data_IF_053995484259
#
_entry.id   IF_053995484259
#
_cell.length_a   1.000
_cell.length_b   1.000
_cell.length_c   1.000
_cell.angle_alpha   90.00
_cell.angle_beta   90.00
_cell.angle_gamma   90.00
#
_symmetry.space_group_name_H-M   'P 1'
#
loop_
_entity.id
_entity.type
_entity.pdbx_description
1 polymer ?
#
# COMPACT_ATOMS: atom_id res chain seq x y z
N UNK A 1 8.03 12.39 -25.53
CA UNK A 1 8.35 11.20 -25.35
C UNK A 1 7.08 10.16 -24.92
N UNK A 2 7.52 9.08 -25.10
CA UNK A 2 6.23 7.80 -24.99
C UNK A 2 6.35 7.40 -23.76
N UNK A 3 5.42 7.44 -22.86
CA UNK A 3 5.54 7.29 -21.19
C UNK A 3 5.65 6.22 -21.44
N UNK A 4 6.42 5.73 -20.20
CA UNK A 4 6.85 4.21 -20.03
C UNK A 4 6.44 3.63 -18.79
N UNK A 5 5.31 2.54 -18.69
CA UNK A 5 4.30 2.53 -17.61
C UNK A 5 5.12 0.86 -17.46
N UNK A 6 5.07 0.48 -16.25
CA UNK A 6 4.98 -0.65 -15.13
C UNK A 6 4.23 -1.35 -14.96
N UNK A 7 3.55 -2.44 -15.92
CA UNK A 7 1.79 -2.71 -14.91
C UNK A 7 2.02 -3.91 -14.04
N UNK A 8 1.77 -3.83 -12.91
CA UNK A 8 1.26 -4.70 -12.03
C UNK A 8 0.36 -5.63 -11.63
N UNK A 9 -0.13 -6.65 -11.14
CA UNK A 9 -1.45 -6.94 -10.87
C UNK A 9 -1.35 -7.91 -9.78
N UNK A 10 -2.70 -7.91 -9.17
CA UNK A 10 -3.06 -8.61 -7.75
C UNK A 10 -2.76 -10.61 -8.62
N UNK A 11 -3.51 -11.20 -7.65
CA UNK A 11 -3.41 -12.95 -8.03
C UNK A 11 -4.66 -12.95 -9.04
N UNK A 12 -5.59 -12.24 -8.95
CA UNK A 12 -7.30 -12.39 -8.85
C UNK A 12 -6.67 -12.45 -10.78
N UNK A 13 -7.70 -13.67 -11.42
CA UNK A 13 -7.65 -13.72 -12.57
C UNK A 13 -7.99 -12.74 -13.32
N UNK A 14 -9.12 -11.61 -13.19
CA UNK A 14 -9.26 -10.35 -13.91
C UNK A 14 -8.49 -9.24 -13.82
N UNK A 15 -7.32 -9.30 -12.91
CA UNK A 15 -6.54 -8.66 -12.65
C UNK A 15 -5.50 -8.86 -13.50
N UNK A 16 -5.32 -10.51 -13.63
CA UNK A 16 -3.86 -10.85 -14.61
C UNK A 16 -4.76 -10.78 -15.77
N UNK A 17 -5.87 -10.94 -16.58
CA UNK A 17 -6.44 -10.62 -18.23
C UNK A 17 -6.12 -9.05 -18.01
N UNK A 18 -6.47 -7.94 -17.54
CA UNK A 18 -6.03 -6.91 -17.88
C UNK A 18 -4.68 -6.76 -17.80
N UNK A 19 -4.25 -6.87 -17.32
CA UNK A 19 -2.28 -6.67 -16.91
C UNK A 19 -1.92 -7.21 -18.37
N UNK A 20 -2.61 -8.40 -18.91
CA UNK A 20 -2.01 -8.84 -20.33
C UNK A 20 -2.38 -7.89 -21.53
N UNK A 21 -3.77 -7.63 -21.22
CA UNK A 21 -4.67 -6.56 -22.50
C UNK A 21 -3.93 -5.42 -22.22
N UNK A 22 -3.15 -4.63 -21.19
CA UNK A 22 -2.57 -3.39 -21.13
C UNK A 22 -1.58 -3.42 -21.79
N UNK A 23 -0.30 -4.62 -21.51
CA UNK A 23 0.65 -4.42 -21.68
C UNK A 23 0.92 -4.83 -23.34
N UNK A 24 -0.01 -5.50 -23.66
CA UNK A 24 -0.13 -6.19 -25.15
C UNK A 24 -0.37 -4.37 -26.01
N UNK A 25 -1.03 -3.04 -25.43
CA UNK A 25 -1.30 -2.15 -25.89
C UNK A 25 -0.65 -1.20 -25.64
N UNK A 26 -0.01 -1.34 -24.55
CA UNK A 26 1.19 -0.03 -24.11
C UNK A 26 2.32 -0.30 -23.83
N UNK A 27 2.56 -1.88 -23.63
CA UNK A 27 3.91 -2.25 -23.67
C UNK A 27 4.44 -2.63 -22.15
N UNK A 28 5.55 -3.04 -21.69
CA UNK A 28 5.41 -2.99 -20.32
C UNK A 28 7.27 -2.61 -19.96
N UNK A 29 7.40 -1.86 -19.11
CA UNK A 29 8.64 -1.47 -18.51
C UNK A 29 8.97 -2.14 -17.26
N UNK A 30 9.96 -2.56 -16.47
CA UNK A 30 10.38 -3.11 -15.31
C UNK A 30 9.85 -1.92 -14.46
N UNK A 31 9.56 -2.13 -13.28
CA UNK A 31 8.88 -1.03 -12.43
C UNK A 31 10.37 0.06 -11.66
N UNK A 32 11.55 -0.31 -11.94
CA UNK A 32 12.69 0.74 -11.54
C UNK A 32 12.61 1.27 -12.52
N UNK A 33 12.51 1.33 -14.21
CA UNK A 33 12.78 2.25 -15.28
C UNK A 33 11.51 2.95 -15.67
N UNK A 34 10.64 2.89 -15.28
CA UNK A 34 9.07 3.39 -15.35
C UNK A 34 8.67 4.76 -14.89
N UNK A 35 8.04 5.55 -15.67
CA UNK A 35 7.73 6.78 -15.48
C UNK A 35 6.00 6.82 -14.64
N UNK A 36 5.74 5.53 -14.51
CA UNK A 36 4.55 5.18 -13.55
C UNK A 36 4.37 3.93 -13.18
N UNK A 37 4.07 3.74 -12.21
CA UNK A 37 3.53 2.34 -11.99
C UNK A 37 1.74 2.04 -11.86
N UNK A 38 1.57 1.15 -12.71
CA UNK A 38 0.04 0.63 -12.39
C UNK A 38 -0.35 -0.68 -12.00
N UNK A 39 -1.28 -0.43 -10.41
CA UNK A 39 -1.73 -1.44 -9.98
C UNK A 39 -2.98 -1.64 -10.39
N UNK A 40 -3.17 -3.31 -10.49
CA UNK A 40 -4.25 -3.90 -11.19
C UNK A 40 -4.72 -4.50 -9.93
N UNK A 41 -5.75 -4.29 -9.41
CA UNK A 41 -6.66 -5.25 -7.83
C UNK A 41 -7.56 -4.24 -7.42
N UNK A 42 -7.37 -4.79 -5.98
CA UNK A 42 -8.21 -3.58 -5.17
C UNK A 42 -6.86 -2.69 -3.84
N UNK A 43 -7.64 -2.22 -3.23
CA UNK A 43 -6.96 -1.61 -2.41
C UNK A 43 -5.89 -2.04 -1.49
N UNK A 44 -6.05 -3.64 -1.28
CA UNK A 44 -4.84 -4.52 -0.49
C UNK A 44 -3.44 -4.44 -1.60
N UNK A 45 -4.20 -4.51 -2.33
CA UNK A 45 -2.84 -4.94 -3.72
C UNK A 45 -2.46 -3.05 -3.89
N UNK A 46 -3.10 -1.87 -4.08
CA UNK A 46 -2.92 -0.39 -4.09
C UNK A 46 -1.77 -0.83 -2.93
N UNK A 47 -1.94 -0.91 -1.59
CA UNK A 47 -0.86 -0.32 -0.61
C UNK A 47 0.43 -1.46 -0.59
N UNK A 48 0.06 -2.78 -0.80
CA UNK A 48 1.42 -3.64 -1.09
C UNK A 48 1.97 -2.93 -1.98
N UNK A 49 1.61 -3.00 -3.19
CA UNK A 49 2.78 -1.83 -4.62
C UNK A 49 3.17 -0.95 -3.90
N UNK A 50 2.46 0.38 -3.18
CA UNK A 50 3.06 1.80 -2.71
C UNK A 50 4.21 0.92 -1.74
N UNK A 51 3.94 0.27 -1.11
CA UNK A 51 5.20 -0.38 0.22
C UNK A 51 6.42 -0.88 -0.64
N UNK A 52 5.80 -1.54 -1.92
CA UNK A 52 6.83 -1.93 -2.57
C UNK A 52 7.70 -0.72 -3.66
N UNK A 53 6.88 0.21 -4.07
CA UNK A 53 7.52 1.03 -4.60
C UNK A 53 7.94 2.04 -3.73
N UNK A 54 8.23 2.26 -2.82
CA UNK A 54 8.56 3.16 -1.71
C UNK A 54 10.09 3.77 -2.09
N UNK A 55 10.85 2.69 -2.47
CA UNK A 55 12.21 3.06 -3.00
C UNK A 55 12.19 3.24 -4.23
N UNK A 56 11.16 3.59 -5.45
CA UNK A 56 11.05 4.28 -6.85
C UNK A 56 10.81 5.47 -6.46
N UNK A 57 11.34 5.52 -7.96
CA UNK A 57 10.41 7.22 -8.18
C UNK A 57 9.64 7.69 -8.59
N UNK A 58 9.05 6.46 -9.31
CA UNK A 58 7.74 6.28 -10.25
C UNK A 58 6.40 6.44 -9.11
N UNK A 59 5.60 7.30 -9.46
CA UNK A 59 4.12 7.22 -8.67
C UNK A 59 3.33 5.77 -9.39
N UNK A 60 2.95 5.92 -8.21
CA UNK A 60 1.83 4.37 -8.53
C UNK A 60 0.44 4.64 -8.62
N UNK A 61 -0.56 4.22 -9.83
CA UNK A 61 -1.89 4.61 -10.29
C UNK A 61 -2.34 2.87 -10.67
N UNK A 62 -3.12 3.43 -8.96
CA UNK A 62 -4.77 1.77 -9.21
C UNK A 62 -5.22 1.78 -10.17
N UNK A 63 -5.62 1.19 -10.34
CA UNK A 63 -7.16 0.42 -11.45
C UNK A 63 -7.96 -0.79 -10.52
N UNK A 64 -9.30 -0.35 -10.44
CA UNK A 64 -9.77 -1.30 -9.99
C UNK A 64 -9.91 -2.76 -10.23
N UNK A 65 -10.12 -4.07 -10.50
CA UNK A 65 -10.25 -5.10 -10.63
C UNK A 65 -10.33 -6.02 -9.38
N UNK A 66 -10.80 -5.53 -8.23
CA UNK A 66 -11.19 -6.04 -7.50
C UNK A 66 -13.00 -6.02 -7.00
N UNK A 67 -12.76 -6.05 -5.49
CA UNK A 67 -13.99 -5.34 -5.00
C UNK A 67 -13.95 -3.62 -4.68
N UNK A 68 -15.52 -3.02 -4.95
CA UNK A 68 -14.95 -1.58 -4.89
C UNK A 68 -14.81 -1.37 -3.65
N UNK A 69 -13.73 -0.35 -3.09
CA UNK A 69 -12.70 0.28 -2.18
C UNK A 69 -12.67 1.92 -2.42
N UNK A 70 -11.78 2.46 -1.87
CA UNK A 70 -11.30 4.05 -1.49
C UNK A 70 -10.29 4.21 -2.51
N UNK A 71 -9.35 3.59 -2.48
CA UNK A 71 -7.83 4.00 -3.21
C UNK A 71 -7.96 3.70 -4.83
N UNK A 72 -8.40 2.96 -5.46
CA UNK A 72 -8.57 2.36 -6.72
C UNK A 72 -9.53 3.18 -7.55
N UNK A 73 -8.95 3.94 -8.77
CA UNK A 73 -9.70 4.44 -9.86
C UNK A 73 -10.66 3.06 -10.18
N UNK A 74 -11.42 4.24 -11.70
CA UNK A 74 -12.08 3.11 -12.34
C UNK A 74 -11.16 2.23 -13.18
N UNK A 75 -11.42 0.98 -13.59
CA UNK A 75 -10.61 0.38 -14.51
C UNK A 75 -11.27 0.88 -16.31
N UNK A 76 -10.41 0.95 -16.96
CA UNK A 76 -10.60 1.65 -18.41
C UNK A 76 -9.27 1.18 -19.38
N UNK A 77 -9.69 0.40 -20.06
CA UNK A 77 -8.51 0.05 -21.03
C UNK A 77 -7.88 1.26 -22.48
N UNK A 78 -8.91 2.24 -22.27
CA UNK A 78 -8.76 3.31 -23.34
C UNK A 78 -8.40 4.46 -22.79
N UNK A 79 -7.45 5.44 -23.22
CA UNK A 79 -6.54 6.82 -23.45
C UNK A 79 -6.08 6.55 -22.37
N UNK A 80 -5.45 5.24 -21.45
CA UNK A 80 -4.42 5.35 -20.37
C UNK A 80 -3.16 6.50 -20.19
N UNK A 81 -2.42 6.84 -21.34
CA UNK A 81 -1.32 7.91 -21.44
C UNK A 81 -1.95 9.07 -21.03
N UNK A 82 -2.94 9.20 -21.66
CA UNK A 82 -3.71 10.87 -21.56
C UNK A 82 -4.63 10.98 -19.82
N UNK A 83 -5.27 9.97 -19.33
CA UNK A 83 -5.73 9.82 -17.89
C UNK A 83 -4.52 9.70 -17.47
N UNK A 84 -3.32 8.93 -17.29
CA UNK A 84 -1.53 9.32 -16.32
C UNK A 84 -1.53 10.64 -16.45
N UNK A 85 -1.09 11.23 -17.80
CA UNK A 85 -0.79 12.45 -17.71
C UNK A 85 -1.87 13.58 -17.04
N UNK A 86 -3.33 13.32 -17.01
CA UNK A 86 -4.43 13.92 -16.16
C UNK A 86 -4.16 13.96 -14.77
N UNK A 87 -4.04 12.84 -14.45
CA UNK A 87 -4.24 12.71 -13.11
C UNK A 87 -3.49 13.23 -12.33
N UNK A 88 -3.84 13.63 -10.74
CA UNK A 88 -3.46 14.34 -9.65
C UNK A 88 -2.56 13.82 -8.69
N UNK A 89 -1.51 14.02 -8.61
CA UNK A 89 -0.54 13.18 -7.69
C UNK A 89 -1.06 13.56 -6.66
N UNK A 90 -1.28 12.87 -5.20
CA UNK A 90 -1.32 12.80 -4.00
C UNK A 90 0.08 12.67 -3.28
N UNK A 91 0.50 13.43 -1.96
CA UNK A 91 1.49 12.81 -1.87
C UNK A 91 1.15 12.16 0.03
N UNK A 92 1.12 10.81 -0.22
CA UNK A 92 1.16 10.22 1.25
C UNK A 92 2.30 10.26 2.44
N UNK A 93 1.98 10.73 3.67
CA UNK A 93 2.20 10.58 4.64
C UNK A 93 2.56 9.74 5.59
N UNK A 94 3.43 8.47 5.26
CA UNK A 94 2.65 7.24 6.07
C UNK A 94 3.36 7.34 7.48
N UNK A 95 2.60 6.60 8.75
CA UNK A 95 3.06 6.52 9.53
C UNK A 95 4.42 5.86 10.20
N UNK A 96 5.21 6.54 10.66
CA UNK A 96 6.56 5.60 10.96
C UNK A 96 6.22 5.15 12.30
N UNK A 97 6.64 3.66 12.19
CA UNK A 97 6.83 2.51 13.01
C UNK A 97 8.31 2.64 13.59
N UNK A 98 8.45 2.59 15.03
CA UNK A 98 9.47 1.96 15.80
C UNK A 98 9.16 1.35 16.89
N UNK A 99 9.53 -0.28 16.82
CA UNK A 99 9.03 -1.64 17.89
C UNK A 99 10.30 -2.07 18.16
N UNK A 100 10.32 -1.96 19.62
CA UNK A 100 11.34 -3.13 20.15
C UNK A 100 10.58 -4.29 19.84
N UNK A 101 11.32 -5.47 20.03
CA UNK A 101 10.53 -7.03 20.58
C UNK A 101 11.44 -7.38 21.65
N UNK A 102 10.79 -8.34 22.29
CA UNK A 102 11.28 -9.12 23.77
C UNK A 102 12.72 -9.71 23.53
N UNK A 103 13.58 -9.56 22.79
CA UNK A 103 14.82 -9.80 22.21
C UNK A 103 15.73 -8.56 22.59
N UNK A 104 14.84 -7.38 22.28
CA UNK A 104 15.75 -6.21 22.66
C UNK A 104 16.04 -5.63 21.23
N UNK A 105 15.69 -5.96 19.65
CA UNK A 105 15.45 -5.93 18.38
C UNK A 105 15.23 -4.77 18.01
N UNK A 106 15.24 -3.62 17.36
CA UNK A 106 14.52 -2.77 16.86
C UNK A 106 14.13 -2.96 15.31
N UNK A 107 12.82 -2.72 15.61
CA UNK A 107 11.99 -3.06 13.96
C UNK A 107 11.48 -1.80 13.88
N UNK A 108 11.92 -1.06 12.35
CA UNK A 108 11.41 0.05 11.71
C UNK A 108 10.39 -0.20 10.24
N UNK A 109 9.32 0.30 10.22
CA UNK A 109 8.58 0.64 9.49
C UNK A 109 7.44 1.64 8.75
N UNK A 110 7.40 1.83 7.72
CA UNK A 110 6.07 2.66 7.20
C UNK A 110 5.07 2.04 7.06
N UNK A 111 3.81 2.47 7.68
CA UNK A 111 2.46 2.14 7.77
C UNK A 111 1.88 2.90 6.84
N UNK A 112 0.98 2.67 5.98
CA UNK A 112 -0.01 3.56 4.98
C UNK A 112 -1.41 4.18 5.53
N UNK A 113 -2.14 2.65 6.25
CA UNK A 113 -3.04 2.78 7.28
C UNK A 113 -2.92 2.87 8.28
N UNK A 114 -2.09 1.77 8.89
CA UNK A 114 -1.95 1.42 10.26
C UNK A 114 -1.03 0.17 10.84
N UNK A 115 -0.19 0.84 12.15
CA UNK A 115 0.06 0.01 12.67
C UNK A 115 -0.51 -0.91 13.89
N UNK A 116 -0.81 -1.51 14.32
CA UNK A 116 -1.26 -3.10 14.33
C UNK A 116 -0.83 -3.49 15.75
N UNK A 117 -1.15 -3.77 16.85
CA UNK A 117 -0.34 -4.68 17.86
C UNK A 117 -1.18 -5.73 18.51
N UNK A 118 -1.27 -6.84 18.30
CA UNK A 118 -1.82 -7.69 18.39
C UNK A 118 -1.39 -8.84 19.03
N UNK A 119 -2.50 -9.58 20.25
CA UNK A 119 -1.63 -10.63 20.84
C UNK A 119 -1.01 -11.81 20.13
N UNK A 120 -0.10 -12.19 20.57
CA UNK A 120 0.15 -13.47 20.13
C UNK A 120 -0.36 -14.90 20.22
N UNK A 121 -0.87 -15.14 21.46
CA UNK A 121 -1.53 -16.16 21.95
C UNK A 121 -2.74 -16.17 22.14
N UNK A 122 -3.33 -17.21 23.14
CA UNK A 122 -5.13 -17.32 23.02
C UNK A 122 -5.24 -16.31 24.43
N UNK A 123 -4.30 -15.45 24.84
CA UNK A 123 -4.12 -14.63 26.49
C UNK A 123 -4.36 -13.25 25.85
N UNK A 124 -5.12 -12.77 26.70
CA UNK A 124 -5.39 -10.93 26.66
C UNK A 124 -3.93 -10.32 26.46
N UNK A 125 -3.56 -9.57 25.37
CA UNK A 125 -2.50 -9.13 26.32
C UNK A 125 -2.99 -7.46 27.18
N UNK A 126 -1.89 -7.48 27.65
CA UNK A 126 -1.71 -6.46 28.83
C UNK A 126 -1.32 -4.94 28.91
N UNK A 127 -1.92 -4.01 28.29
CA UNK A 127 -1.08 -2.87 27.38
C UNK A 127 -0.81 -1.53 28.65
N UNK A 128 0.07 -1.05 28.34
CA UNK A 128 0.53 0.56 29.04
C UNK A 128 0.58 1.34 28.07
N UNK A 129 -0.43 2.38 27.79
CA UNK A 129 0.06 3.31 26.67
C UNK A 129 0.38 4.62 27.38
N UNK A 130 1.19 5.00 26.90
CA UNK A 130 2.24 6.38 27.30
C UNK A 130 1.85 7.49 26.26
N UNK A 131 1.50 8.62 25.48
CA UNK A 131 1.99 9.57 24.82
C UNK A 131 3.16 10.43 25.14
N UNK A 132 3.35 11.34 24.59
CA UNK A 132 4.35 12.56 24.80
C UNK A 132 5.13 12.37 25.94
N UNK A 133 5.18 10.93 26.53
CA UNK A 133 6.02 10.49 28.07
C UNK A 133 5.03 10.92 29.15
N UNK A 134 3.48 10.95 28.76
CA UNK A 134 2.52 10.63 29.47
C UNK A 134 1.87 9.68 29.59
N UNK A 135 1.60 9.15 30.73
CA UNK A 135 0.84 7.74 31.27
C UNK A 135 -0.73 8.43 30.87
N UNK A 136 -1.00 7.78 29.78
CA UNK A 136 -2.22 8.23 29.40
C UNK A 136 -3.34 6.79 30.05
N UNK A 137 -3.01 6.11 29.77
CA UNK A 137 -3.78 4.28 30.43
C UNK A 137 -2.56 3.41 31.26
N UNK A 138 -2.70 3.27 32.66
CA UNK A 138 -2.03 2.38 33.28
C UNK A 138 -1.76 1.03 33.13
N UNK A 139 -3.04 0.69 32.56
CA UNK A 139 -3.30 -1.09 32.26
C UNK A 139 -4.93 -1.35 31.18
N UNK A 140 -4.41 -1.83 30.07
CA UNK A 140 -5.67 -2.04 29.48
C UNK A 140 -5.67 -3.54 28.80
N UNK A 141 -6.48 -4.34 29.22
CA UNK A 141 -6.66 -6.04 29.13
C UNK A 141 -7.63 -5.84 27.75
N UNK A 142 -6.98 -6.11 26.14
CA UNK A 142 -7.49 -6.74 25.14
C UNK A 142 -6.80 -7.26 24.41
N UNK A 143 -7.37 -7.41 22.87
CA UNK A 143 -6.81 -8.21 22.01
C UNK A 143 -5.81 -7.38 21.43
N UNK A 144 -5.34 -6.37 21.86
CA UNK A 144 -4.18 -5.14 21.03
C UNK A 144 -4.73 -3.95 20.76
N UNK A 145 -3.65 -3.17 19.89
CA UNK A 145 -4.44 -1.74 20.08
C UNK A 145 -3.72 -1.55 18.57
N UNK A 146 -4.65 -0.27 17.85
CA UNK A 146 -4.64 0.10 16.66
C UNK A 146 -4.09 1.55 16.78
N UNK A 147 -3.13 1.99 15.97
CA UNK A 147 -2.66 3.68 15.54
C UNK A 147 -3.00 3.70 14.06
N UNK A 148 -3.64 4.04 14.14
CA UNK A 148 -4.27 5.03 12.31
C UNK A 148 -4.36 6.68 12.35
#
# INVERSE_FOLDING_TARGET
MTLRIAFLASEAPVARTARTTLIDRYGDTPAKDADVIVALGGDGFMLHTLHKAQDLPAPVYGMNRGTVGFLMNEYSENDLPARLTAAEEEVINPLAMRAMDQHGTLHQALAINEVSLLRAGPQAARLKITVDGRLRLAELVCDGALLA
#
